data_IF_659348260973
#
_entry.id   IF_659348260973
#
_cell.length_a   1.000
_cell.length_b   1.000
_cell.length_c   1.000
_cell.angle_alpha   90.00
_cell.angle_beta   90.00
_cell.angle_gamma   90.00
#
_symmetry.space_group_name_H-M   'P 1'
#
loop_
_entity.id
_entity.type
_entity.pdbx_description
1 polymer ?
#
# COMPACT_ATOMS: atom_id res chain seq x y z
N UNK A 1 3.60 18.29 -16.54
CA UNK A 1 2.95 17.17 -17.01
C UNK A 1 3.07 16.30 -17.41
N UNK A 2 3.28 16.08 -19.07
CA UNK A 2 3.77 14.66 -20.13
C UNK A 2 4.70 14.39 -19.55
N UNK A 3 5.72 14.79 -19.16
CA UNK A 3 6.78 13.73 -18.69
C UNK A 3 7.17 13.32 -17.35
N UNK A 4 6.30 13.53 -16.83
CA UNK A 4 5.71 13.17 -15.40
C UNK A 4 5.09 12.12 -15.66
N UNK A 5 3.88 11.92 -16.61
CA UNK A 5 3.20 10.55 -17.24
C UNK A 5 3.73 9.66 -17.93
N UNK A 6 4.77 9.87 -18.30
CA UNK A 6 5.55 8.95 -18.86
C UNK A 6 6.89 8.07 -17.72
N UNK A 7 6.78 8.30 -16.60
CA UNK A 7 7.29 7.87 -15.69
C UNK A 7 6.79 6.37 -15.58
N UNK A 8 7.54 5.05 -14.77
CA UNK A 8 6.52 4.16 -14.56
C UNK A 8 5.33 4.16 -13.30
N UNK A 9 3.99 3.75 -13.14
CA UNK A 9 3.63 3.33 -11.99
C UNK A 9 4.30 2.50 -10.90
N UNK A 10 3.67 3.47 -9.24
CA UNK A 10 5.01 3.25 -8.63
C UNK A 10 5.92 4.00 -8.42
N UNK A 11 6.30 4.44 -9.37
CA UNK A 11 7.64 5.63 -8.96
C UNK A 11 7.09 6.79 -8.54
N UNK A 12 8.08 6.87 -6.91
CA UNK A 12 7.69 7.71 -5.75
C UNK A 12 8.15 9.20 -6.37
N UNK A 13 8.74 9.40 -7.30
CA UNK A 13 8.61 10.81 -7.42
C UNK A 13 7.58 11.17 -8.33
N UNK A 14 7.37 10.61 -9.42
CA UNK A 14 5.84 10.59 -10.11
C UNK A 14 5.09 11.04 -9.28
N UNK A 15 4.36 10.04 -8.12
CA UNK A 15 3.17 9.88 -7.13
C UNK A 15 3.23 11.16 -6.14
N UNK A 16 4.79 11.66 -6.10
CA UNK A 16 4.50 12.71 -4.88
C UNK A 16 4.40 13.95 -5.97
N UNK A 17 4.61 14.62 -6.91
CA UNK A 17 4.60 16.18 -7.55
C UNK A 17 3.07 15.49 -8.28
N UNK A 18 2.46 14.05 -8.87
CA UNK A 18 0.81 14.24 -8.92
C UNK A 18 0.32 14.58 -7.77
N UNK A 19 0.52 14.06 -6.92
CA UNK A 19 -0.45 14.43 -5.54
C UNK A 19 -0.34 15.89 -5.38
N UNK A 20 0.58 16.27 -5.13
CA UNK A 20 0.98 17.78 -4.98
C UNK A 20 0.26 18.39 -5.79
N UNK A 21 0.03 17.96 -7.15
CA UNK A 21 -0.75 19.00 -8.42
C UNK A 21 -2.21 19.01 -8.18
N UNK A 22 -2.61 18.02 -8.02
CA UNK A 22 -3.81 17.46 -7.94
C UNK A 22 -4.68 18.39 -6.50
N UNK A 23 -3.76 18.24 -5.13
CA UNK A 23 -4.16 18.88 -3.71
C UNK A 23 -3.75 20.10 -4.46
N UNK A 24 -2.83 20.86 -4.95
CA UNK A 24 -3.02 22.49 -5.38
C UNK A 24 -4.36 22.92 -6.33
N UNK A 25 -4.28 21.85 -7.61
CA UNK A 25 -5.42 22.32 -8.36
C UNK A 25 -7.41 22.51 -7.60
N UNK A 26 -7.33 21.27 -6.88
CA UNK A 26 -8.44 21.17 -5.33
C UNK A 26 -8.85 22.43 -5.00
N UNK A 27 -7.42 22.62 -3.99
CA UNK A 27 -7.45 24.17 -3.46
C UNK A 27 -7.85 25.28 -4.54
N UNK A 28 -6.99 25.69 -5.39
CA UNK A 28 -7.67 26.66 -6.03
C UNK A 28 -8.79 26.63 -6.52
N UNK A 29 -9.57 25.59 -6.64
CA UNK A 29 -11.06 25.51 -7.35
C UNK A 29 -12.23 25.57 -6.19
N UNK A 30 -11.74 24.92 -4.70
CA UNK A 30 -12.37 25.38 -3.82
C UNK A 30 -12.92 26.84 -3.29
N UNK A 31 -11.56 27.63 -3.04
CA UNK A 31 -11.01 28.77 -3.01
C UNK A 31 -11.91 29.80 -4.18
N UNK A 32 -11.95 29.66 -4.99
CA UNK A 32 -12.20 30.35 -6.21
C UNK A 32 -14.07 30.14 -7.04
N UNK A 33 -14.24 29.27 -6.45
CA UNK A 33 -16.30 28.30 -6.83
C UNK A 33 -16.63 28.05 -6.04
N UNK A 34 -16.38 27.73 -4.36
CA UNK A 34 -17.28 26.71 -3.75
C UNK A 34 -18.27 28.17 -2.91
N UNK A 35 -19.07 28.22 -2.89
CA UNK A 35 -19.94 29.04 -1.49
C UNK A 35 -19.27 28.03 -0.42
N UNK A 36 -19.63 28.60 0.80
CA UNK A 36 -18.96 28.50 2.63
C UNK A 36 -19.46 27.11 2.33
N UNK A 37 -20.83 26.47 2.54
CA UNK A 37 -21.11 25.29 2.81
C UNK A 37 -20.81 24.01 1.94
N UNK A 38 -20.43 24.43 1.02
CA UNK A 38 -19.47 23.34 -0.19
C UNK A 38 -18.60 23.33 -0.15
N UNK A 39 -17.85 24.20 0.68
CA UNK A 39 -16.32 24.33 0.66
C UNK A 39 -15.82 23.47 2.02
N UNK A 40 -16.78 23.82 3.23
CA UNK A 40 -17.07 22.63 4.13
C UNK A 40 -17.32 21.05 3.96
N UNK A 41 -17.87 20.73 3.06
CA UNK A 41 -18.50 19.42 2.40
C UNK A 41 -17.08 18.92 1.96
N UNK A 42 -16.39 19.78 1.10
CA UNK A 42 -14.95 19.23 0.09
C UNK A 42 -14.00 19.24 1.17
N UNK A 43 -14.29 19.77 2.11
CA UNK A 43 -12.84 19.88 2.76
C UNK A 43 -12.81 18.53 3.56
N UNK A 44 -14.10 17.94 4.00
CA UNK A 44 -14.40 16.98 5.23
C UNK A 44 -14.00 16.05 3.89
N UNK A 45 -14.15 15.70 2.73
CA UNK A 45 -14.15 14.97 2.00
C UNK A 45 -12.71 14.53 1.28
N UNK A 46 -11.94 16.18 1.53
CA UNK A 46 -10.43 15.67 1.10
C UNK A 46 -9.71 15.34 2.45
N UNK A 47 -9.89 15.41 3.23
CA UNK A 47 -9.70 14.40 4.82
C UNK A 47 -9.60 13.18 4.61
N UNK A 48 -10.86 13.10 4.64
CA UNK A 48 -11.14 11.58 4.19
C UNK A 48 -10.80 11.02 3.15
N UNK A 49 -10.34 10.99 2.05
CA UNK A 49 -10.10 10.62 1.00
C UNK A 49 -8.38 10.62 1.54
N UNK A 50 -7.76 11.30 1.89
CA UNK A 50 -6.63 11.28 2.57
C UNK A 50 -5.82 10.28 4.14
N UNK A 51 -7.32 9.74 4.38
CA UNK A 51 -7.39 8.98 5.42
C UNK A 51 -7.15 7.31 4.65
N UNK A 52 -8.51 7.56 4.12
CA UNK A 52 -8.19 6.11 3.09
C UNK A 52 -7.19 6.29 2.39
N UNK A 53 -6.74 6.65 2.03
CA UNK A 53 -5.54 6.40 1.23
C UNK A 53 -3.98 5.90 1.85
N UNK A 54 -3.97 6.69 3.18
CA UNK A 54 -2.96 6.05 3.92
C UNK A 54 -3.47 5.16 4.09
N UNK A 55 -4.80 4.35 4.72
CA UNK A 55 -4.93 3.32 5.33
C UNK A 55 -5.02 2.15 4.51
N UNK A 56 -5.40 2.36 3.16
CA UNK A 56 -4.96 1.20 2.16
C UNK A 56 -3.01 1.07 2.00
N UNK A 57 -2.67 1.98 1.82
CA UNK A 57 -1.05 2.05 1.99
C UNK A 57 -0.60 0.83 2.71
N UNK A 58 -0.64 1.31 3.86
CA UNK A 58 -0.70 0.58 5.07
C UNK A 58 -0.94 -0.86 5.50
N UNK A 59 -2.58 -1.23 4.82
CA UNK A 59 -2.75 -2.54 4.35
C UNK A 59 -2.18 -3.11 3.54
N UNK A 60 -1.94 -2.57 2.51
CA UNK A 60 -1.42 -3.19 1.37
C UNK A 60 0.57 -3.36 1.63
N UNK A 61 1.38 -2.49 2.47
CA UNK A 61 2.34 -3.13 3.17
C UNK A 61 2.09 -4.26 4.07
N UNK A 62 1.37 -3.93 4.82
CA UNK A 62 0.95 -5.57 5.79
C UNK A 62 0.69 -7.07 4.79
N UNK A 63 -0.05 -6.81 3.93
CA UNK A 63 -0.69 -7.73 3.17
C UNK A 63 1.10 -8.28 2.27
N UNK A 64 1.86 -7.46 1.58
CA UNK A 64 2.92 -7.85 0.99
C UNK A 64 4.31 -8.34 2.06
N UNK A 65 4.17 -7.48 3.00
CA UNK A 65 4.75 -8.34 3.74
C UNK A 65 4.44 -9.74 4.57
N UNK A 66 3.30 -9.67 4.68
CA UNK A 66 2.61 -11.23 5.05
C UNK A 66 3.33 -12.29 3.85
N UNK A 67 2.63 -11.81 2.16
CA UNK A 67 2.94 -12.87 1.28
C UNK A 67 4.46 -13.05 1.12
N UNK A 68 4.86 -12.18 1.25
CA UNK A 68 6.91 -12.47 1.80
C UNK A 68 6.96 -12.83 2.27
N UNK A 69 6.56 -13.63 3.35
CA UNK A 69 7.18 -14.34 4.57
C UNK A 69 6.56 -15.63 3.83
N UNK A 70 5.44 -15.63 3.11
CA UNK A 70 5.12 -17.14 2.99
C UNK A 70 5.61 -17.55 1.54
N UNK A 71 5.60 -16.97 0.27
CA UNK A 71 6.49 -17.26 -1.04
C UNK A 71 7.89 -17.53 -0.39
N UNK A 72 8.47 -16.74 0.83
CA UNK A 72 9.95 -17.00 1.09
C UNK A 72 9.94 -18.90 1.45
N UNK A 73 9.05 -19.67 2.48
CA UNK A 73 8.98 -20.82 3.10
C UNK A 73 9.64 -21.69 2.42
N UNK A 74 9.16 -21.90 0.39
CA UNK A 74 9.72 -23.16 0.00
C UNK A 74 11.32 -23.06 -0.19
N UNK A 75 11.95 -21.93 -0.42
CA UNK A 75 12.84 -21.86 -0.63
C UNK A 75 14.22 -22.17 0.71
N UNK A 76 13.45 -21.53 1.96
CA UNK A 76 13.47 -21.97 3.46
C UNK A 76 13.76 -23.63 3.30
N UNK A 77 12.78 -23.93 3.07
CA UNK A 77 12.68 -25.54 3.55
C UNK A 77 13.86 -25.79 2.30
N UNK A 78 14.07 -25.48 1.64
CA UNK A 78 15.42 -26.36 0.25
C UNK A 78 16.59 -26.01 0.96
N UNK A 79 16.56 -24.81 1.95
CA UNK A 79 18.03 -24.82 2.09
C UNK A 79 18.26 -25.51 4.08
N UNK A 80 16.80 -26.42 3.77
CA UNK A 80 17.16 -27.40 5.32
C UNK A 80 16.86 -26.85 6.22
N UNK A 81 15.86 -25.67 6.53
CA UNK A 81 15.33 -25.85 7.83
C UNK A 81 14.15 -26.31 8.14
N UNK A 82 13.56 -26.42 9.33
CA UNK A 82 12.85 -26.83 9.56
C UNK A 82 11.30 -25.68 9.87
N UNK A 83 10.47 -26.74 9.55
CA UNK A 83 8.91 -26.14 9.92
C UNK A 83 9.21 -25.10 11.10
N UNK A 84 9.43 -25.61 12.03
CA UNK A 84 9.49 -25.06 13.33
C UNK A 84 10.58 -23.69 13.61
N UNK A 85 11.62 -23.60 12.88
CA UNK A 85 12.41 -23.23 12.56
C UNK A 85 12.22 -21.58 11.09
N UNK A 86 11.56 -22.48 10.37
CA UNK A 86 10.86 -21.10 9.49
C UNK A 86 9.74 -20.47 10.18
N UNK A 87 8.70 -21.11 11.01
CA UNK A 87 7.91 -20.16 11.99
C UNK A 87 8.28 -19.36 12.42
N UNK A 88 9.77 -19.69 13.64
CA UNK A 88 10.17 -18.73 13.87
C UNK A 88 11.05 -17.86 14.05
N UNK A 89 11.60 -18.22 12.54
CA UNK A 89 12.68 -17.13 11.35
C UNK A 89 11.57 -15.99 10.94
N UNK A 90 9.97 -16.43 10.22
CA UNK A 90 9.37 -15.62 10.08
C UNK A 90 8.41 -14.71 10.54
N UNK A 91 8.80 -15.42 11.92
CA UNK A 91 7.45 -14.51 13.06
C UNK A 91 5.92 -15.19 12.87
N UNK A 92 5.64 -16.37 12.05
CA UNK A 92 4.41 -16.95 11.80
C UNK A 92 3.84 -18.34 12.50
N UNK A 93 2.59 -18.81 12.83
CA UNK A 93 1.99 -19.87 13.63
C UNK A 93 2.28 -21.14 12.30
N UNK A 94 2.61 -22.43 12.79
CA UNK A 94 2.87 -23.75 12.05
C UNK A 94 2.50 -23.64 11.61
N UNK A 95 0.67 -23.45 11.14
CA UNK A 95 -0.19 -23.74 10.78
C UNK A 95 -0.03 -23.08 9.71
N UNK A 96 -0.10 -21.38 9.95
CA UNK A 96 0.56 -20.94 8.88
C UNK A 96 1.36 -21.39 7.31
N UNK A 97 2.81 -21.61 8.17
CA UNK A 97 4.07 -21.95 7.36
C UNK A 97 3.40 -24.39 6.58
N UNK A 98 2.38 -24.61 7.40
CA UNK A 98 1.83 -25.67 6.69
C UNK A 98 1.29 -25.80 5.87
N UNK A 99 0.30 -24.51 5.35
CA UNK A 99 -0.65 -24.29 4.34
C UNK A 99 0.14 -24.02 3.48
N UNK A 100 1.00 -22.64 3.70
CA UNK A 100 1.78 -22.80 2.89
C UNK A 100 2.47 -23.44 1.88
N UNK A 101 3.12 -24.63 2.36
CA UNK A 101 3.48 -26.05 1.55
C UNK A 101 2.55 -26.51 0.77
N UNK A 102 1.34 -26.99 1.51
CA UNK A 102 0.35 -27.88 1.24
C UNK A 102 -0.07 -26.86 -0.34
N UNK A 103 -0.34 -25.51 -0.52
CA UNK A 103 -0.92 -24.43 -1.72
C UNK A 103 0.39 -24.75 -3.02
N UNK A 104 1.38 -24.69 -2.63
CA UNK A 104 2.76 -24.85 -3.49
C UNK A 104 2.79 -26.30 -3.80
N UNK A 105 2.06 -26.73 -5.39
CA UNK A 105 2.14 -27.51 -6.75
C UNK A 105 3.73 -28.17 -6.81
#
# INVERSE_FOLDING_TARGET
>A
MRELLELPQGNAFRENVLELLISWRVSMEINNILETEDREVFMTLSQTYQEWKEATKQEGRQEGRQEGKLESIPRLLALGLSVEQIAQALDLDLEQVRQAIQETP
#
